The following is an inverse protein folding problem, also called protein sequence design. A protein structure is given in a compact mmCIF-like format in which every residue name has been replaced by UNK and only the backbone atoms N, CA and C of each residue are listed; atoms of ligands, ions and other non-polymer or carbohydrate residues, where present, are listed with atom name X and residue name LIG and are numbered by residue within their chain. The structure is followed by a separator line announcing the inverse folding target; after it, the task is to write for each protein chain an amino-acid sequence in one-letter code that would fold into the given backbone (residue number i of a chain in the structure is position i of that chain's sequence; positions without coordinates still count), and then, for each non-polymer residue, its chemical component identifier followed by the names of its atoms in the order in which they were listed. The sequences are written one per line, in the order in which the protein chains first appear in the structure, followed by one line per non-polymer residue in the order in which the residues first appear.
data_IF_008899745627
#
_entry.id   IF_008899745627
#
_cell.length_a   1.000
_cell.length_b   1.000
_cell.length_c   1.000
_cell.angle_alpha   90.00
_cell.angle_beta   90.00
_cell.angle_gamma   90.00
#
_symmetry.space_group_name_H-M   'P 1'
#
loop_
_entity.id
_entity.type
_entity.pdbx_description
1 polymer ?
#
# COMPACT_ATOMS: atom_id res chain seq x y z
N UNK A 1 -18.73 5.19 9.67
CA UNK A 1 -18.81 4.75 8.72
C UNK A 1 -18.73 3.45 8.45
N UNK A 2 -19.29 2.31 7.28
CA UNK A 2 -19.35 1.34 7.69
C UNK A 2 -17.92 0.40 6.73
N UNK A 3 -17.35 -0.57 7.10
CA UNK A 3 -16.01 -0.76 6.37
C UNK A 3 -16.40 -1.05 4.91
N UNK A 4 -17.87 -1.40 4.91
CA UNK A 4 -18.27 -2.45 3.48
C UNK A 4 -18.24 -1.69 2.00
N UNK A 5 -17.56 -0.13 2.62
CA UNK A 5 -17.36 1.08 1.53
C UNK A 5 -16.53 0.95 0.95
N UNK A 6 -14.92 0.15 1.35
CA UNK A 6 -13.85 0.30 1.07
C UNK A 6 -13.62 -0.22 -0.69
N UNK A 7 -13.25 0.88 -1.56
CA UNK A 7 -12.77 -0.09 -2.81
C UNK A 7 -11.00 0.67 -3.23
N UNK A 8 -10.56 0.13 -3.94
CA UNK A 8 -9.14 0.42 -4.34
C UNK A 8 -10.00 0.27 -6.03
N UNK A 9 -9.40 1.34 -6.65
CA UNK A 9 -9.49 1.70 -8.26
C UNK A 9 -8.45 2.40 -8.83
N UNK A 10 -7.57 1.97 -10.23
CA UNK A 10 -6.53 1.84 -10.53
C UNK A 10 -6.44 3.33 -10.35
N UNK A 11 -5.34 4.10 -10.64
CA UNK A 11 -4.97 5.86 -10.67
C UNK A 11 -5.19 6.09 -12.63
N UNK A 12 -6.06 7.14 -12.47
CA UNK A 12 -6.34 6.71 -13.76
C UNK A 12 -6.55 8.55 -14.33
N UNK A 13 -6.63 9.58 -14.92
CA UNK A 13 -6.51 10.92 -15.56
C UNK A 13 -7.50 11.68 -14.76
N UNK A 14 -8.31 10.77 -14.39
CA UNK A 14 -9.73 11.29 -13.27
C UNK A 14 -9.55 11.65 -11.92
N UNK A 15 -8.63 10.40 -11.59
CA UNK A 15 -8.46 10.58 -9.86
C UNK A 15 -6.88 10.62 -9.59
N UNK A 16 -6.04 11.25 -10.17
CA UNK A 16 -4.49 10.92 -9.37
C UNK A 16 -4.68 12.21 -8.77
N UNK A 17 -5.34 13.54 -9.37
CA UNK A 17 -4.91 14.73 -8.52
C UNK A 17 -5.93 14.65 -7.14
N UNK A 18 -6.92 14.46 -6.70
CA UNK A 18 -7.49 13.72 -6.06
C UNK A 18 -6.35 13.02 -4.76
N UNK A 19 -5.24 12.06 -5.38
CA UNK A 19 -4.65 11.64 -4.23
C UNK A 19 -2.95 11.86 -4.06
N UNK A 20 -3.34 13.69 -4.78
CA UNK A 20 -1.96 14.48 -4.40
C UNK A 20 -2.24 14.99 -3.32
N UNK A 21 -3.77 15.64 -3.13
CA UNK A 21 -4.17 15.98 -2.18
C UNK A 21 -4.31 15.34 -0.95
N UNK A 22 -4.07 14.22 -0.70
CA UNK A 22 -4.23 13.35 0.84
C UNK A 22 -3.32 14.02 1.90
N UNK A 23 -3.47 13.97 2.83
CA UNK A 23 -3.11 14.33 3.81
C UNK A 23 -2.72 13.26 4.76
N UNK A 24 -0.94 12.99 5.17
CA UNK A 24 -0.71 11.86 6.13
C UNK A 24 -0.43 12.68 7.00
N UNK A 25 -0.74 12.13 8.83
CA UNK A 25 -0.21 13.01 9.84
C UNK A 25 1.14 13.42 9.92
N UNK A 26 1.29 14.68 10.67
CA UNK A 26 2.51 15.42 10.75
C UNK A 26 3.52 13.95 10.98
N UNK A 27 3.72 13.22 11.90
CA UNK A 27 4.62 12.45 12.46
C UNK A 27 4.87 11.22 11.41
N UNK A 28 3.79 11.21 10.16
CA UNK A 28 4.43 9.86 9.16
C UNK A 28 4.99 10.22 8.20
N UNK A 29 4.64 11.82 8.12
CA UNK A 29 6.08 13.23 6.90
C UNK A 29 6.70 11.77 6.62
N UNK A 30 7.25 11.90 7.57
CA UNK A 30 9.21 11.56 7.71
C UNK A 30 9.28 10.85 6.91
N UNK A 31 8.47 9.73 6.93
CA UNK A 31 8.66 7.76 6.48
C UNK A 31 8.00 7.55 5.22
N UNK A 32 7.56 8.72 4.35
CA UNK A 32 6.55 8.53 3.53
C UNK A 32 7.01 9.66 1.93
N UNK A 33 6.92 9.24 1.01
CA UNK A 33 7.37 10.59 -0.16
C UNK A 33 5.62 10.96 -0.40
N UNK A 34 5.92 11.76 -1.18
CA UNK A 34 4.20 12.46 -1.59
C UNK A 34 4.29 11.72 -2.62
N UNK A 35 2.81 11.59 -2.34
CA UNK A 35 1.62 10.95 -3.63
C UNK A 35 2.23 11.05 -4.82
N UNK A 36 2.09 12.32 -5.06
CA UNK A 36 2.57 12.94 -6.29
C UNK A 36 3.95 12.43 -6.53
N UNK A 37 4.90 12.82 -6.26
CA UNK A 37 6.50 11.90 -6.57
C UNK A 37 6.31 10.55 -6.81
N UNK A 38 5.54 9.58 -6.13
CA UNK A 38 4.92 7.92 -5.82
C UNK A 38 4.16 8.17 -7.63
N UNK A 39 3.62 8.78 -7.97
CA UNK A 39 2.62 9.23 -9.36
C UNK A 39 3.43 9.09 -10.06
N UNK A 40 4.58 10.40 -10.19
CA UNK A 40 5.78 10.59 -10.99
C UNK A 40 6.32 9.26 -11.36
N UNK A 41 7.07 8.94 -10.63
CA UNK A 41 7.83 7.88 -10.72
C UNK A 41 7.06 6.36 -11.51
N UNK A 42 6.02 5.83 -10.95
CA UNK A 42 5.28 5.08 -12.08
C UNK A 42 5.03 5.29 -13.49
N UNK A 43 5.02 6.65 -13.44
CA UNK A 43 5.55 7.04 -15.44
C UNK A 43 6.56 6.60 -15.85
N UNK A 44 7.79 6.43 -14.96
CA UNK A 44 9.15 6.21 -15.60
C UNK A 44 9.61 4.45 -15.07
N UNK A 45 8.56 4.02 -14.39
CA UNK A 45 8.98 2.91 -13.81
C UNK A 45 7.51 2.20 -14.01
N UNK A 46 7.06 1.63 -14.86
CA UNK A 46 5.90 0.81 -15.52
C UNK A 46 5.41 -0.13 -14.75
N UNK A 47 6.49 -0.85 -13.95
CA UNK A 47 5.50 -1.80 -12.96
C UNK A 47 4.96 -1.54 -12.01
N UNK A 48 5.08 0.04 -11.71
CA UNK A 48 4.86 0.58 -10.30
C UNK A 48 3.43 0.49 -10.58
N UNK A 49 2.12 0.05 -9.76
CA UNK A 49 1.07 0.10 -10.38
C UNK A 49 0.04 0.87 -8.99
N UNK A 50 -0.03 2.55 -9.19
CA UNK A 50 -0.75 3.29 -8.11
C UNK A 50 -1.97 2.95 -8.29
N UNK A 51 -2.94 3.00 -7.33
CA UNK A 51 -4.16 3.00 -7.11
C UNK A 51 -4.45 3.62 -5.86
N UNK A 52 -5.80 4.44 -6.27
CA UNK A 52 -6.75 5.38 -5.32
C UNK A 52 -7.19 4.19 -4.58
N UNK A 53 -7.54 4.36 -3.07
CA UNK A 53 -8.47 3.78 -2.00
C UNK A 53 -9.46 4.66 -1.77
N UNK A 54 -10.98 4.27 -1.95
CA UNK A 54 -12.27 5.06 -2.01
C UNK A 54 -12.83 4.78 -0.77
N UNK A 55 -13.92 5.64 0.01
CA UNK A 55 -14.39 5.17 0.82
C UNK A 55 -16.42 6.09 -0.05
N UNK A 56 -17.22 4.51 -0.79
CA UNK A 56 -17.92 5.64 -1.27
C UNK A 56 -17.19 6.12 -2.61
N UNK A 57 -17.74 7.54 -3.09
CA UNK A 57 -17.14 8.49 -3.63
C UNK A 57 -15.93 9.12 -3.88
N UNK A 58 -15.43 9.27 -2.33
CA UNK A 58 -14.68 10.12 -1.66
C UNK A 58 -13.35 9.31 -1.91
N UNK A 59 -12.22 9.92 -2.25
CA UNK A 59 -10.54 9.01 -1.91
C UNK A 59 -9.85 9.61 -0.72
N UNK A 60 -9.70 8.18 0.20
CA UNK A 60 -9.44 8.69 1.23
C UNK A 60 -7.46 8.37 1.46
N UNK A 61 -7.26 7.93 0.57
CA UNK A 61 -5.64 6.93 0.56
C UNK A 61 -5.49 6.48 -0.87
N UNK A 62 -3.93 5.86 -0.78
CA UNK A 62 -3.37 5.93 -1.97
C UNK A 62 -2.07 4.45 -1.43
N UNK A 63 -2.40 3.68 -2.47
CA UNK A 63 -1.44 2.71 -2.30
C UNK A 63 -0.50 2.53 -3.94
N UNK A 64 0.57 1.53 -4.03
CA UNK A 64 1.41 1.43 -4.98
C UNK A 64 1.93 0.27 -4.62
N UNK A 65 2.11 -0.97 -5.47
CA UNK A 65 2.81 -2.31 -5.31
C UNK A 65 3.18 -2.27 -6.96
N UNK A 66 4.77 -3.30 -6.96
CA UNK A 66 5.33 -3.41 -7.95
C UNK A 66 4.44 -4.88 -9.04
N UNK A 67 4.37 -4.50 -9.93
CA UNK A 67 3.61 -5.92 -10.93
C UNK A 67 4.50 -7.26 -11.57
N UNK A 68 5.85 -6.75 -10.92
CA UNK A 68 6.86 -7.82 -11.06
C UNK A 68 7.78 -8.44 -10.21
N UNK A 69 8.35 -9.64 -9.81
CA UNK A 69 8.46 -9.75 -8.17
C UNK A 69 10.34 -9.36 -8.29
N UNK A 70 10.84 -9.03 -7.16
CA UNK A 70 11.67 -8.36 -6.79
C UNK A 70 12.86 -8.95 -6.22
N UNK A 71 13.66 -8.54 -4.79
CA UNK A 71 14.19 -9.39 -4.05
C UNK A 71 13.22 -10.11 -3.07
N UNK A 72 13.78 -10.77 -2.39
CA UNK A 72 12.97 -12.31 -1.69
C UNK A 72 12.13 -12.87 -3.06
N UNK A 73 11.83 -12.56 -4.04
CA UNK A 73 11.17 -13.68 -4.69
C UNK A 73 10.03 -13.22 -4.93
N UNK A 74 9.32 -12.04 -4.72
CA UNK A 74 8.24 -11.44 -4.35
C UNK A 74 7.79 -10.18 -5.09
N UNK A 75 6.36 -10.12 -5.02
CA UNK A 75 5.55 -8.46 -5.26
C UNK A 75 5.43 -7.62 -4.23
N UNK A 76 6.42 -6.63 -4.67
CA UNK A 76 6.09 -5.84 -3.39
C UNK A 76 5.43 -4.45 -3.81
N UNK A 77 5.19 -4.62 -2.00
CA UNK A 77 3.84 -3.13 -1.63
C UNK A 77 4.85 -1.88 -1.21
N UNK A 78 4.71 -1.08 -2.13
CA UNK A 78 5.42 0.06 -2.19
C UNK A 78 5.09 1.22 -1.00
N UNK A 79 3.60 1.50 -1.38
CA UNK A 79 2.18 2.39 -0.55
C UNK A 79 2.07 1.86 -0.56
N UNK A 80 1.39 1.94 1.11
CA UNK A 80 0.06 1.92 1.39
C UNK A 80 -0.19 3.22 2.58
N UNK A 81 -1.37 4.05 1.84
CA UNK A 81 -1.73 5.52 3.12
C UNK A 81 -3.14 5.71 3.40
N UNK A 82 -3.33 5.78 3.92
CA UNK A 82 -4.78 6.66 4.54
C UNK A 82 -4.64 7.80 4.92
N UNK A 83 -5.61 8.93 4.56
CA UNK A 83 -5.52 10.06 4.40
C UNK A 83 -6.10 10.24 6.27
N UNK A 84 -5.15 11.22 7.00
CA UNK A 84 -5.34 11.52 8.49
C UNK A 84 -6.80 11.50 8.97
N UNK A 85 -7.72 12.31 8.30
CA UNK A 85 -8.85 11.97 8.83
C UNK A 85 -9.90 11.14 8.42
N UNK A 86 -9.23 9.83 8.02
CA UNK A 86 -9.84 8.76 7.73
C UNK A 86 -9.29 7.16 8.37
N UNK A 87 -7.97 7.83 9.05
CA UNK A 87 -7.20 6.77 9.91
C UNK A 87 -7.91 6.40 11.35
N UNK A 88 -7.36 5.08 11.51
CA UNK A 88 -8.15 4.56 13.05
C UNK A 88 -9.48 3.89 12.47
N UNK A 89 -10.64 4.07 11.40
CA UNK A 89 -11.27 3.13 11.00
C UNK A 89 -11.12 1.77 10.01
N UNK A 90 -10.11 1.23 10.32
CA UNK A 90 -10.02 0.16 9.67
C UNK A 90 -9.66 0.02 7.81
N UNK A 91 -9.88 1.47 7.14
CA UNK A 91 -9.75 1.27 6.13
C UNK A 91 -8.26 0.93 5.58
N UNK A 92 -7.01 1.13 6.00
CA UNK A 92 -5.80 0.81 5.76
C UNK A 92 -5.73 -0.74 5.48
N UNK A 93 -6.56 -1.88 6.43
CA UNK A 93 -6.61 -3.10 6.67
C UNK A 93 -7.71 -3.33 5.32
N UNK A 94 -8.53 -3.40 5.17
CA UNK A 94 -9.50 -3.04 4.28
C UNK A 94 -8.50 -2.99 2.76
N UNK A 95 -8.15 -1.88 2.46
CA UNK A 95 -7.52 -1.85 1.30
C UNK A 95 -6.34 -2.55 1.02
N UNK A 96 -5.83 -3.42 2.32
CA UNK A 96 -4.60 -4.16 1.88
C UNK A 96 -4.86 -5.66 1.57
N UNK A 97 -6.29 -5.99 2.24
CA UNK A 97 -6.83 -7.02 1.82
C UNK A 97 -7.55 -7.06 0.12
N UNK A 98 -7.95 -6.04 -0.31
CA UNK A 98 -8.25 -5.91 -1.26
C UNK A 98 -7.38 -5.52 -2.56
N UNK A 99 -6.23 -5.39 -1.90
CA UNK A 99 -4.50 -5.32 -2.74
C UNK A 99 -4.37 -6.55 -2.97
N UNK A 100 -4.07 -7.31 -1.73
CA UNK A 100 -3.82 -8.49 -1.67
C UNK A 100 -4.08 -9.55 -2.81
N UNK A 101 -5.57 -9.60 -3.11
CA UNK A 101 -6.84 -10.08 -3.67
C UNK A 101 -6.74 -9.79 -5.32
N UNK A 102 -6.33 -8.50 -5.70
CA UNK A 102 -6.10 -7.98 -6.85
C UNK A 102 -5.07 -8.63 -7.40
N UNK A 103 -3.64 -8.37 -6.41
CA UNK A 103 -2.54 -8.81 -6.96
C UNK A 103 -2.45 -10.56 -7.44
N UNK A 104 -2.90 -11.22 -6.32
CA UNK A 104 -3.42 -12.62 -6.80
C UNK A 104 -4.04 -12.96 -8.01
N UNK A 105 -5.03 -12.43 -8.16
CA UNK A 105 -5.73 -12.34 -9.60
C UNK A 105 -5.45 -11.84 -10.38
N UNK A 106 -4.73 -10.84 -10.66
CA UNK A 106 -4.15 -9.87 -11.82
C UNK A 106 -2.49 -10.40 -12.11
N UNK A 107 -1.64 -10.72 -11.46
CA UNK A 107 -0.65 -11.11 -11.30
C UNK A 107 -0.06 -12.42 -10.94
N UNK A 108 -1.06 -13.20 -10.47
CA UNK A 108 -1.08 -14.63 -10.15
C UNK A 108 0.21 -14.83 -8.48
N UNK A 109 0.29 -13.59 -7.89
CA UNK A 109 1.07 -13.65 -6.84
C UNK A 109 0.86 -14.56 -5.62
N UNK A 110 1.98 -15.25 -5.70
CA UNK A 110 1.69 -16.64 -4.55
C UNK A 110 2.50 -16.12 -3.43
N UNK A 111 3.47 -14.68 -3.06
CA UNK A 111 4.47 -13.87 -3.02
C UNK A 111 4.29 -12.27 -2.72
N UNK A 112 4.12 -11.75 -1.25
CA UNK A 112 3.84 -10.75 -0.90
C UNK A 112 4.82 -10.38 -0.09
N UNK A 113 5.57 -8.81 -0.55
CA UNK A 113 6.67 -8.38 0.51
C UNK A 113 5.97 -7.13 0.96
N UNK A 114 6.27 -6.41 2.07
CA UNK A 114 6.15 -5.47 1.82
C UNK A 114 7.28 -4.35 3.28
N UNK A 115 8.42 -3.28 2.38
CA UNK A 115 9.04 -2.61 3.35
C UNK A 115 8.22 -1.52 3.91
N UNK A 116 8.73 -1.27 5.23
CA UNK A 116 8.79 -0.23 6.04
C UNK A 116 9.31 0.33 7.09
N UNK A 117 9.73 1.53 7.57
CA UNK A 117 10.66 1.79 8.65
C UNK A 117 10.57 0.96 9.73
N UNK A 118 11.15 0.13 10.72
CA UNK A 118 11.13 -0.65 12.37
C UNK A 118 10.16 0.40 13.08
N UNK A 119 10.59 1.64 13.31
CA UNK A 119 9.86 2.53 13.78
C UNK A 119 8.45 2.79 13.76
N UNK A 120 8.20 2.57 12.15
CA UNK A 120 6.66 2.56 11.89
C UNK A 120 5.59 1.58 13.00
N UNK A 121 5.57 1.51 13.34
CA UNK A 121 4.45 0.93 14.94
C UNK A 121 3.06 0.77 14.14
N UNK A 122 2.66 1.40 13.44
CA UNK A 122 1.23 1.39 12.90
C UNK A 122 1.29 0.16 11.52
N UNK A 123 2.35 0.65 10.73
CA UNK A 123 2.90 -0.05 9.85
C UNK A 123 2.87 -2.20 10.14
N UNK A 124 3.61 -1.89 10.99
CA UNK A 124 4.06 -3.17 11.75
C UNK A 124 3.14 -4.33 12.31
N UNK A 125 2.13 -3.24 13.11
CA UNK A 125 0.96 -4.11 13.58
C UNK A 125 -0.18 -4.55 12.26
N UNK A 126 -0.47 -3.42 11.46
CA UNK A 126 -1.24 -3.68 10.87
C UNK A 126 -0.82 -4.77 9.53
N UNK A 127 0.46 -5.48 9.22
CA UNK A 127 1.05 -6.30 8.83
C UNK A 127 1.31 -7.83 9.03
N UNK A 128 2.06 -7.61 10.83
CA UNK A 128 1.21 -9.17 11.55
C UNK A 128 0.01 -9.01 11.89
N UNK A 129 -1.36 -8.39 11.77
CA UNK A 129 -2.64 -8.77 11.87
C UNK A 129 -3.01 -9.15 10.43
N UNK A 130 -2.21 -9.66 9.61
CA UNK A 130 -2.97 -9.48 8.07
C UNK A 130 -1.76 -11.25 8.17
N UNK A 131 -1.39 -10.88 8.68
CA UNK A 131 -0.31 -12.39 8.93
C UNK A 131 0.82 -12.37 7.52
N UNK A 132 1.54 -11.15 7.58
CA UNK A 132 2.61 -10.90 7.49
C UNK A 132 3.72 -11.61 8.51
N UNK A 133 4.98 -12.01 7.82
CA UNK A 133 5.96 -12.40 8.88
C UNK A 133 7.15 -11.96 9.01
N UNK A 134 7.95 -11.39 9.68
CA UNK A 134 8.98 -11.14 10.06
C UNK A 134 10.20 -12.19 9.53
N UNK A 135 11.35 -12.14 8.53
CA UNK A 135 11.93 -13.19 8.22
C UNK A 135 13.03 -12.77 8.85
N UNK A 136 13.41 -11.45 9.14
CA UNK A 136 15.12 -10.64 9.33
C UNK A 136 15.28 -10.12 8.30
N UNK A 137 14.50 -9.61 7.16
CA UNK A 137 15.15 -9.01 5.95
C UNK A 137 15.25 -7.39 5.93
N UNK A 138 16.17 -6.79 5.82
CA UNK A 138 16.43 -5.01 5.67
C UNK A 138 16.95 -4.72 4.44
N UNK A 139 16.84 -3.48 4.07
CA UNK A 139 17.09 -3.18 3.29
C UNK A 139 17.09 -1.83 3.53
N UNK A 140 18.16 -1.18 3.77
CA UNK A 140 18.41 -0.07 4.00
C UNK A 140 18.01 0.85 5.26
N UNK A 141 17.40 1.14 5.46
CA UNK A 141 16.44 1.69 6.68
C UNK A 141 15.11 0.92 7.54
N UNK A 142 14.70 0.53 6.10
CA UNK A 142 13.45 -0.30 5.45
C UNK A 142 13.53 -1.73 6.48
N UNK A 143 12.61 -2.35 7.14
CA UNK A 143 12.97 -3.86 7.01
C UNK A 143 11.30 -4.22 5.80
N UNK A 144 11.92 -5.49 6.18
CA UNK A 144 10.78 -6.45 4.66
C UNK A 144 10.05 -7.77 5.46
N UNK A 145 8.81 -7.89 5.68
CA UNK A 145 7.81 -8.50 5.51
C UNK A 145 6.81 -8.94 4.70
N UNK A 146 6.90 -10.54 5.25
CA UNK A 146 6.63 -11.50 3.49
C UNK A 146 5.42 -12.12 4.21
N UNK A 147 4.48 -12.33 2.79
CA UNK A 147 3.13 -12.76 3.21
C UNK A 147 2.74 -14.31 2.33
N UNK A 148 3.04 -15.24 1.58
CA UNK A 148 3.05 -16.46 0.90
C UNK A 148 1.47 -16.44 1.27
N UNK A 149 0.72 -16.35 -0.09
CA UNK A 149 -0.48 -16.80 -0.45
C UNK A 149 -0.70 -17.98 -0.98
N UNK A 150 -1.67 -18.53 0.04
CA UNK A 150 -1.24 -20.07 -0.31
C UNK A 150 -2.62 -20.13 -1.35
N UNK A 151 -2.31 -21.47 -2.51
CA UNK A 151 -3.64 -21.68 -2.97
C UNK A 151 -4.42 -22.63 -2.51
#
# INVERSE_FOLDING_TARGET
MSIENVKIVELTAENWYDCCELEVAEEQVQYMEPNAVSIAQSKFETSLKPYAIYTGEKAVGFLMYNSIPEELDGYWVYRIMVDKAFQGQGIGKAATKLMIAEMAKSLHATKIVVGYHPDNLNAHNLYASLGFEDHGDRFGKEMAVVKQLVD
#
